data_IF_577312253746
#
_entry.id   IF_577312253746
#
_cell.length_a   1.000
_cell.length_b   1.000
_cell.length_c   1.000
_cell.angle_alpha   90.00
_cell.angle_beta   90.00
_cell.angle_gamma   90.00
#
_symmetry.space_group_name_H-M   'P 1'
#
loop_
_entity.id
_entity.type
_entity.pdbx_description
1 polymer ?
#
# COMPACT_ATOMS: atom_id res chain seq x y z
N UNK A 1 -13.29 -25.81 -13.49
CA UNK A 1 -12.01 -25.53 -14.01
C UNK A 1 -10.78 -25.55 -12.62
N UNK A 2 -10.10 -26.79 -12.72
CA UNK A 2 -8.79 -26.45 -11.13
C UNK A 2 -8.09 -25.17 -11.52
N UNK A 3 -8.62 -25.14 -10.22
CA UNK A 3 -7.26 -24.04 -9.89
C UNK A 3 -6.57 -24.14 -9.24
N UNK A 4 -5.14 -24.13 -9.19
CA UNK A 4 -3.87 -24.56 -8.99
C UNK A 4 -3.53 -23.45 -7.89
N UNK A 5 -3.33 -23.86 -6.36
CA UNK A 5 -2.86 -22.39 -6.16
C UNK A 5 -1.65 -22.84 -5.21
N UNK A 6 -0.63 -22.01 -5.36
CA UNK A 6 0.87 -22.32 -4.85
C UNK A 6 0.48 -22.31 -3.27
N UNK A 7 1.42 -22.96 -2.24
CA UNK A 7 0.87 -23.00 -1.14
C UNK A 7 1.33 -21.79 -0.41
N UNK A 8 2.36 -20.87 -0.76
CA UNK A 8 2.71 -19.48 -0.39
C UNK A 8 1.11 -18.42 -0.49
N UNK A 9 0.24 -18.55 -1.46
CA UNK A 9 -1.11 -18.16 -1.61
C UNK A 9 -2.64 -18.86 -1.30
N UNK A 10 -2.46 -19.78 -0.40
CA UNK A 10 -3.57 -21.07 -0.04
C UNK A 10 -4.58 -19.99 0.42
N UNK A 11 -4.49 -19.79 1.34
CA UNK A 11 -5.66 -18.87 2.64
C UNK A 11 -5.34 -17.30 1.55
N UNK A 12 -4.31 -16.60 1.50
CA UNK A 12 -4.65 -15.20 0.86
C UNK A 12 -5.13 -14.85 -0.74
N UNK A 13 -5.20 -16.02 -2.05
CA UNK A 13 -5.54 -15.65 -2.94
C UNK A 13 -6.91 -16.02 -3.42
N UNK A 14 -7.74 -15.10 -3.70
CA UNK A 14 -9.45 -15.06 -4.76
C UNK A 14 -8.78 -14.52 -5.44
N UNK A 15 -9.74 -15.50 -6.58
CA UNK A 15 -9.91 -15.46 -7.79
C UNK A 15 -11.34 -15.15 -7.75
N UNK A 16 -11.58 -14.24 -8.51
CA UNK A 16 -13.26 -13.85 -9.14
C UNK A 16 -13.17 -14.68 -10.59
N UNK A 17 -13.98 -15.91 -11.06
CA UNK A 17 -14.22 -16.41 -11.82
C UNK A 17 -14.89 -16.04 -12.74
N UNK A 18 -15.71 -15.02 -12.20
CA UNK A 18 -16.45 -14.31 -13.41
C UNK A 18 -15.98 -13.27 -14.36
N UNK A 19 -15.01 -12.27 -13.34
CA UNK A 19 -14.44 -11.23 -14.12
C UNK A 19 -13.04 -11.74 -14.27
N UNK A 20 -12.65 -12.64 -14.10
CA UNK A 20 -11.37 -12.60 -13.77
C UNK A 20 -10.28 -12.58 -13.24
N UNK A 21 -11.02 -11.40 -12.21
CA UNK A 21 -10.14 -10.58 -11.24
C UNK A 21 -9.33 -11.98 -10.17
N UNK A 22 -8.30 -10.83 -9.72
CA UNK A 22 -7.06 -11.94 -8.61
C UNK A 22 -7.03 -10.70 -7.64
N UNK A 23 -7.38 -11.36 -6.51
CA UNK A 23 -7.11 -10.65 -5.29
C UNK A 23 -5.69 -11.55 -4.23
N UNK A 24 -5.20 -10.90 -4.21
CA UNK A 24 -4.18 -11.30 -3.00
C UNK A 24 -4.30 -10.62 -1.69
N UNK A 25 -4.59 -10.92 -0.60
CA UNK A 25 -4.74 -10.80 0.86
C UNK A 25 -3.62 -10.84 1.83
N UNK A 26 -3.71 -9.73 2.87
CA UNK A 26 -2.26 -9.89 3.92
C UNK A 26 -1.14 -10.13 2.98
N UNK A 27 -0.73 -9.11 1.82
CA UNK A 27 0.29 -9.14 1.34
C UNK A 27 1.46 -8.50 2.66
N UNK A 28 2.47 -8.64 2.36
CA UNK A 28 3.92 -8.23 2.89
C UNK A 28 4.79 -8.30 2.00
N UNK A 29 5.93 -7.65 2.52
CA UNK A 29 7.39 -7.08 2.01
C UNK A 29 8.05 -8.48 0.88
N UNK A 30 7.61 -9.89 1.41
CA UNK A 30 8.21 -10.83 0.87
C UNK A 30 7.33 -10.75 -0.43
N UNK A 31 6.10 -10.47 -0.11
CA UNK A 31 5.03 -10.35 -1.76
C UNK A 31 5.22 -9.58 -2.89
N UNK A 32 6.53 -9.17 -2.54
CA UNK A 32 6.93 -8.04 -3.90
C UNK A 32 7.96 -9.08 -4.79
N UNK A 33 7.57 -8.82 -5.83
CA UNK A 33 8.21 -9.44 -7.17
C UNK A 33 7.57 -9.56 -8.47
N UNK A 34 7.99 -10.00 -9.50
CA UNK A 34 7.08 -10.16 -10.79
C UNK A 34 6.40 -11.38 -10.85
N UNK A 35 5.25 -10.84 -10.86
CA UNK A 35 4.14 -11.61 -11.25
C UNK A 35 3.63 -11.86 -12.86
N UNK A 36 3.58 -13.27 -13.27
CA UNK A 36 2.98 -13.39 -14.97
C UNK A 36 2.04 -14.01 -15.15
N UNK A 37 0.66 -13.17 -15.61
CA UNK A 37 -0.69 -13.81 -16.16
C UNK A 37 -0.30 -14.34 -17.48
N UNK A 38 -0.44 -16.09 -17.46
CA UNK A 38 -0.59 -16.52 -18.58
C UNK A 38 -2.05 -17.23 -18.70
N UNK A 39 -2.71 -16.57 -19.97
CA UNK A 39 -3.91 -16.61 -20.64
C UNK A 39 -4.70 -17.62 -21.35
N UNK A 40 -4.54 -18.91 -20.84
CA UNK A 40 -4.84 -19.77 -22.32
C UNK A 40 -6.65 -19.78 -22.64
N UNK A 41 -6.32 -19.57 -23.85
CA UNK A 41 -7.59 -19.44 -25.20
C UNK A 41 -7.61 -20.43 -26.21
N UNK A 42 -8.18 -19.87 -27.30
CA UNK A 42 -7.75 -20.25 -28.57
C UNK A 42 -6.35 -19.35 -29.15
N UNK A 43 -5.90 -18.48 -28.67
CA UNK A 43 -4.61 -17.41 -28.98
C UNK A 43 -3.88 -17.67 -27.05
N UNK A 44 -2.59 -17.60 -27.35
CA UNK A 44 -1.69 -17.97 -25.62
C UNK A 44 -1.49 -15.85 -25.77
N UNK A 45 -1.81 -15.51 -24.79
CA UNK A 45 -1.53 -14.43 -24.47
C UNK A 45 -0.92 -14.73 -22.44
N UNK A 46 -0.16 -13.29 -22.46
CA UNK A 46 0.92 -13.06 -21.16
C UNK A 46 0.76 -11.75 -21.32
N UNK A 47 0.86 -11.47 -20.08
CA UNK A 47 1.14 -10.35 -19.35
C UNK A 47 1.96 -10.17 -17.64
N UNK A 48 3.10 -9.64 -18.00
CA UNK A 48 3.32 -9.23 -16.87
C UNK A 48 3.34 -7.99 -15.79
N UNK A 49 3.49 -8.44 -14.82
CA UNK A 49 3.32 -6.75 -13.31
C UNK A 49 4.16 -7.20 -13.01
N UNK A 50 4.77 -6.04 -11.91
CA UNK A 50 5.77 -5.73 -11.36
C UNK A 50 5.14 -4.91 -10.18
N UNK A 51 5.10 -6.26 -8.95
CA UNK A 51 4.20 -5.62 -7.76
C UNK A 51 5.58 -5.21 -6.87
N UNK A 52 5.09 -4.22 -5.82
CA UNK A 52 6.12 -3.66 -4.73
C UNK A 52 5.14 -3.44 -3.53
N UNK A 53 5.94 -4.64 -2.71
CA UNK A 53 5.04 -3.96 -1.29
C UNK A 53 5.66 -3.29 -0.60
N UNK A 54 5.32 -1.84 -0.36
CA UNK A 54 6.69 -1.05 0.81
C UNK A 54 5.33 -0.89 2.42
N UNK A 55 6.02 -1.08 3.38
CA UNK A 55 5.42 -0.99 4.28
C UNK A 55 5.79 0.38 4.92
N UNK A 56 4.39 1.08 4.98
CA UNK A 56 5.21 2.27 5.79
C UNK A 56 6.07 2.59 7.42
N UNK A 57 7.25 3.44 6.80
CA UNK A 57 7.78 4.02 7.71
C UNK A 57 6.98 5.05 9.04
N UNK A 58 7.09 4.71 10.69
CA UNK A 58 6.58 6.13 10.99
C UNK A 58 7.57 6.21 11.78
N UNK A 59 8.05 7.31 11.51
CA UNK A 59 9.20 8.08 12.48
C UNK A 59 8.92 9.43 13.52
N UNK A 60 8.51 9.11 14.81
CA UNK A 60 8.41 10.08 15.60
C UNK A 60 9.16 11.20 16.05
N UNK A 61 8.48 12.34 15.46
CA UNK A 61 9.33 13.81 15.76
C UNK A 61 8.71 14.20 16.74
N UNK A 62 9.29 14.53 18.30
CA UNK A 62 8.93 14.89 19.77
C UNK A 62 9.94 15.13 20.51
N UNK A 63 10.43 16.59 20.90
CA UNK A 63 11.33 16.60 21.97
C UNK A 63 10.29 16.77 23.49
N UNK A 64 10.96 15.83 24.54
CA UNK A 64 10.04 15.64 25.50
C UNK A 64 10.71 16.90 26.10
N UNK A 65 10.19 17.64 25.90
CA UNK A 65 10.26 18.45 27.03
C UNK A 65 9.25 18.61 28.34
N UNK A 66 9.19 18.55 29.31
CA UNK A 66 8.50 18.41 30.90
C UNK A 66 7.49 19.42 31.01
N UNK A 67 7.23 19.77 29.98
CA UNK A 67 6.19 21.56 29.97
C UNK A 67 5.49 21.97 28.56
N UNK A 68 5.37 20.67 27.54
CA UNK A 68 4.96 21.00 26.47
C UNK A 68 3.42 21.20 26.59
N UNK A 69 2.76 22.17 25.99
CA UNK A 69 1.62 22.17 25.07
C UNK A 69 1.92 22.03 23.40
N UNK A 70 2.90 20.94 22.80
CA UNK A 70 3.27 21.11 21.97
C UNK A 70 2.49 19.78 21.34
N UNK A 71 2.54 20.23 19.93
CA UNK A 71 2.14 19.29 18.92
C UNK A 71 2.91 18.12 18.46
N UNK A 72 2.58 17.17 18.47
CA UNK A 72 3.30 15.78 18.43
C UNK A 72 3.53 15.68 16.45
N UNK A 73 4.86 15.91 16.04
CA UNK A 73 4.61 14.92 14.35
C UNK A 73 4.92 13.70 13.66
N UNK A 74 4.07 13.20 12.84
CA UNK A 74 4.43 12.34 12.29
C UNK A 74 4.72 12.16 10.91
N UNK A 75 5.80 11.47 11.02
CA UNK A 75 6.58 11.61 9.38
C UNK A 75 6.16 9.96 8.80
N UNK A 76 5.46 9.88 8.04
CA UNK A 76 5.04 8.52 7.44
C UNK A 76 6.02 8.65 5.68
N UNK A 77 6.66 7.67 5.69
CA UNK A 77 7.71 7.67 4.12
C UNK A 77 7.28 6.60 3.91
N UNK A 78 7.42 6.43 2.27
CA UNK A 78 7.83 4.90 1.74
C UNK A 78 8.09 5.22 0.19
N UNK A 79 8.59 4.17 -0.66
CA UNK A 79 9.98 4.14 -1.49
C UNK A 79 8.24 4.46 -2.74
N UNK A 80 8.67 5.86 -3.61
CA UNK A 80 8.09 5.82 -4.25
C UNK A 80 7.53 4.60 -5.77
N UNK A 81 6.76 4.57 -6.15
CA UNK A 81 6.53 3.34 -7.41
C UNK A 81 5.73 4.28 -8.15
N UNK A 82 5.04 3.29 -9.09
CA UNK A 82 4.43 3.90 -10.53
C UNK A 82 2.53 3.82 -9.61
N UNK A 83 1.62 4.79 -9.96
CA UNK A 83 0.38 4.79 -9.70
C UNK A 83 0.39 4.60 -7.79
N UNK A 84 1.33 4.76 -7.11
CA UNK A 84 1.42 4.88 -5.91
C UNK A 84 1.24 5.96 -5.54
N UNK A 85 -0.17 6.14 -3.96
CA UNK A 85 -0.20 7.19 -3.51
C UNK A 85 -0.14 6.61 -1.77
N UNK A 86 0.16 8.07 -1.24
CA UNK A 86 0.38 8.06 0.67
C UNK A 86 -0.53 8.45 1.35
N UNK A 87 -1.37 7.55 2.26
CA UNK A 87 -2.40 8.24 2.86
C UNK A 87 -2.36 8.02 4.43
N UNK A 88 -2.98 9.27 5.10
CA UNK A 88 -3.06 9.08 6.82
C UNK A 88 -4.47 8.87 6.79
N UNK A 89 -5.26 8.64 7.62
CA UNK A 89 -6.74 7.94 8.49
C UNK A 89 -6.45 7.82 9.97
N UNK A 90 -7.52 8.59 9.88
CA UNK A 90 -7.99 8.64 12.00
C UNK A 90 -8.84 8.31 11.53
N UNK A 91 -8.81 6.79 12.95
CA UNK A 91 -9.70 5.66 12.73
C UNK A 91 -10.03 5.59 11.56
N UNK A 92 -11.21 5.67 10.84
CA UNK A 92 -12.02 5.17 9.32
C UNK A 92 -12.03 6.05 8.04
N UNK A 93 -11.74 7.68 8.89
CA UNK A 93 -11.50 8.37 7.80
C UNK A 93 -10.09 9.17 7.07
N UNK A 94 -10.39 9.24 5.91
CA UNK A 94 -8.71 9.22 5.18
C UNK A 94 -8.97 11.02 5.21
N UNK A 95 -7.77 11.39 5.47
CA UNK A 95 -7.58 13.10 6.35
C UNK A 95 -6.90 13.73 5.26
N UNK A 96 -5.25 13.04 4.70
CA UNK A 96 -4.82 13.44 3.86
C UNK A 96 -4.18 12.27 2.65
N UNK A 97 -3.90 12.58 1.42
CA UNK A 97 -3.39 11.76 0.56
C UNK A 97 -2.04 12.66 -0.07
N UNK A 98 -1.12 11.95 -0.94
CA UNK A 98 0.22 12.45 -1.41
C UNK A 98 0.08 11.48 -2.92
N UNK A 99 0.55 11.82 -3.62
CA UNK A 99 1.16 11.22 -4.71
C UNK A 99 2.17 12.02 -5.38
N UNK A 100 3.36 11.61 -6.59
CA UNK A 100 5.04 11.94 -6.95
C UNK A 100 5.09 11.34 -7.82
N UNK A 101 4.97 11.99 -9.12
CA UNK A 101 5.52 11.39 -10.70
C UNK A 101 6.76 11.59 -10.76
N UNK A 102 7.65 11.68 -9.81
CA UNK A 102 9.08 11.32 -9.60
C UNK A 102 9.34 10.40 -8.58
N UNK A 103 9.37 9.14 -9.29
CA UNK A 103 9.78 7.89 -8.92
C UNK A 103 11.01 8.16 -8.19
N UNK A 104 11.96 9.11 -8.25
CA UNK A 104 13.50 8.93 -7.86
C UNK A 104 13.39 9.32 -6.55
N UNK A 105 12.41 10.20 -5.90
CA UNK A 105 12.03 10.60 -4.61
C UNK A 105 10.98 9.70 -4.04
N UNK A 106 11.13 9.25 -2.47
CA UNK A 106 10.27 8.92 -1.75
C UNK A 106 9.02 9.82 -1.85
N UNK A 107 8.01 9.26 -1.20
CA UNK A 107 6.33 9.42 -0.83
C UNK A 107 6.85 10.44 0.69
N UNK A 108 6.41 11.25 1.05
CA UNK A 108 6.70 11.68 2.82
C UNK A 108 5.18 12.82 2.53
N UNK A 109 4.46 12.05 3.78
CA UNK A 109 3.49 12.57 4.28
C UNK A 109 3.73 12.72 5.79
N UNK A 110 3.62 14.16 6.23
CA UNK A 110 3.98 14.35 7.61
C UNK A 110 2.46 14.99 8.57
N UNK A 111 2.29 14.21 9.58
CA UNK A 111 0.93 14.67 9.86
C UNK A 111 1.20 15.39 11.40
N UNK A 112 0.75 16.51 11.86
CA UNK A 112 0.90 17.18 13.28
C UNK A 112 -0.43 16.72 13.98
N UNK A 113 -0.22 15.92 15.06
CA UNK A 113 -0.79 15.83 15.91
C UNK A 113 -1.11 16.79 17.51
N UNK A 114 -2.64 16.81 18.12
CA UNK A 114 -2.52 17.54 18.88
C UNK A 114 -2.66 17.02 20.23
N UNK A 115 -2.05 17.65 20.91
CA UNK A 115 -1.62 16.93 22.43
C UNK A 115 -2.85 15.89 23.18
N UNK A 116 -4.11 16.49 22.78
CA UNK A 116 -5.21 15.84 23.71
C UNK A 116 -6.10 14.77 22.77
N UNK A 117 -5.71 14.71 21.14
CA UNK A 117 -6.20 13.66 20.36
C UNK A 117 -5.84 11.94 21.05
N UNK A 118 -6.80 10.99 21.12
CA UNK A 118 -6.58 10.04 21.68
C UNK A 118 -7.01 9.13 20.46
N UNK A 119 -6.68 9.82 18.81
CA UNK A 119 -7.41 9.04 18.16
C UNK A 119 -6.28 7.79 17.40
N UNK A 120 -6.61 6.98 16.86
CA UNK A 120 -5.95 6.08 15.67
C UNK A 120 -5.30 6.40 14.44
N UNK A 121 -4.24 6.66 14.02
CA UNK A 121 -3.90 7.28 13.05
C UNK A 121 -3.31 6.07 12.16
N UNK A 122 -3.56 5.70 10.91
CA UNK A 122 -2.94 4.78 10.05
C UNK A 122 -2.56 5.27 8.99
N UNK A 123 -1.16 4.63 8.78
CA UNK A 123 -0.62 5.30 7.22
C UNK A 123 -0.50 4.40 6.37
N UNK A 124 -1.35 4.56 5.26
CA UNK A 124 -1.87 3.56 4.11
C UNK A 124 -1.12 4.19 2.61
N UNK A 125 -0.04 2.99 2.15
CA UNK A 125 0.47 3.11 0.82
C UNK A 125 -0.62 2.22 0.13
N UNK A 126 -1.25 2.98 -1.22
CA UNK A 126 -1.69 2.34 -1.76
C UNK A 126 -1.73 2.69 -3.59
N UNK A 127 -1.42 1.06 -4.20
CA UNK A 127 -1.17 0.92 -5.77
C UNK A 127 -2.21 0.71 -6.66
N UNK A 128 -3.42 0.80 -6.63
CA UNK A 128 -4.40 0.48 -7.89
C UNK A 128 -4.37 0.05 -9.15
N UNK A 129 -3.99 -1.17 -9.59
CA UNK A 129 -3.37 -2.22 -10.71
C UNK A 129 -4.69 -1.86 -11.38
N UNK A 130 -5.96 -1.35 -11.31
CA UNK A 130 -7.25 -1.42 -12.10
C UNK A 130 -7.40 -1.19 -13.10
N UNK A 131 -6.48 0.11 -13.71
CA UNK A 131 -7.25 0.63 -14.87
C UNK A 131 -5.69 0.79 -15.90
N UNK A 132 -4.85 0.26 -15.86
CA UNK A 132 -4.03 0.30 -17.22
C UNK A 132 -4.31 -0.63 -18.49
N UNK A 133 -5.67 -0.26 -19.20
CA UNK A 133 -5.34 -0.25 -20.57
C UNK A 133 -4.18 -0.16 -21.18
#
# INVERSE_FOLDING_TARGET
TVTEISERFKESLQLDRTSGALTIRNISRNHSGVYLLYVITEDLSSRTFSVYVSTPVINLRGNRSLLSTESCSLLCSVKNGEDVNLSWYRENERISITNNTDLSVPLNLPLQIQHHEKNTYICVSANPVSNKT
#
